data_IF_960702900846
#
_entry.id   IF_960702900846
#
_cell.length_a   1.000
_cell.length_b   1.000
_cell.length_c   1.000
_cell.angle_alpha   90.00
_cell.angle_beta   90.00
_cell.angle_gamma   90.00
#
_symmetry.space_group_name_H-M   'P 1'
#
loop_
_entity.id
_entity.type
_entity.pdbx_description
1 polymer ?
#
# COMPACT_ATOMS: atom_id res chain seq x y z
N UNK A 1 -12.29 6.36 1.35
CA UNK A 1 -10.67 6.14 1.53
C UNK A 1 -10.89 5.32 0.05
N UNK A 2 -10.56 5.28 -1.23
CA UNK A 2 -10.22 3.98 -1.95
C UNK A 2 -9.04 3.20 -1.63
N UNK A 3 -9.39 2.07 -1.86
CA UNK A 3 -8.05 0.96 -1.90
C UNK A 3 -8.38 0.27 -2.73
N UNK A 4 -7.13 -0.54 -3.33
CA UNK A 4 -7.34 -2.32 -3.94
C UNK A 4 -6.76 -3.03 -2.85
N UNK A 5 -7.76 -4.79 -3.40
CA UNK A 5 -6.85 -5.03 -2.42
C UNK A 5 -6.77 -6.45 -3.09
N UNK A 6 -5.57 -7.46 -3.51
CA UNK A 6 -5.41 -8.61 -4.11
C UNK A 6 -4.19 -9.63 -3.44
N UNK A 7 -4.69 -10.69 -4.31
CA UNK A 7 -3.56 -11.99 -4.18
C UNK A 7 -1.98 -11.50 -4.39
N UNK A 8 -1.41 -11.87 -3.40
CA UNK A 8 0.25 -11.66 -2.95
C UNK A 8 0.72 -12.46 -4.58
N UNK A 9 1.01 -11.65 -5.71
CA UNK A 9 1.87 -11.86 -7.05
C UNK A 9 2.60 -10.80 -7.42
N UNK A 10 3.80 -11.25 -8.41
CA UNK A 10 4.89 -10.87 -9.18
C UNK A 10 4.23 -10.12 -10.09
N UNK A 11 2.93 -10.52 -10.67
CA UNK A 11 2.12 -9.78 -11.65
C UNK A 11 1.32 -8.29 -11.03
N UNK A 12 0.52 -8.61 -9.84
CA UNK A 12 0.25 -7.70 -9.24
C UNK A 12 1.07 -6.69 -8.27
N UNK A 13 2.18 -6.61 -8.35
CA UNK A 13 3.65 -5.56 -7.88
C UNK A 13 3.91 -4.91 -9.06
N UNK A 14 3.99 -6.18 -10.01
CA UNK A 14 5.01 -5.16 -11.34
C UNK A 14 3.74 -3.85 -12.04
N UNK A 15 2.31 -4.55 -12.05
CA UNK A 15 1.17 -3.49 -12.45
C UNK A 15 0.93 -2.90 -11.55
N UNK A 16 0.96 -2.77 -10.35
CA UNK A 16 1.07 -1.49 -9.23
C UNK A 16 2.20 -0.57 -9.74
N UNK A 17 3.44 -1.07 -9.26
CA UNK A 17 4.81 -0.24 -9.47
C UNK A 17 5.03 0.36 -10.78
N UNK A 18 4.70 -0.07 -11.66
CA UNK A 18 4.35 -0.10 -13.48
C UNK A 18 3.84 1.27 -13.50
N UNK A 19 2.82 1.28 -12.68
CA UNK A 19 1.59 2.13 -13.13
C UNK A 19 1.68 3.63 -12.66
N UNK A 20 2.43 3.48 -11.42
CA UNK A 20 2.95 4.41 -10.57
C UNK A 20 4.27 5.08 -10.96
N UNK A 21 5.27 4.37 -11.63
CA UNK A 21 6.43 4.51 -12.09
C UNK A 21 6.59 5.51 -13.40
N UNK A 22 5.55 5.03 -14.46
CA UNK A 22 5.22 5.22 -15.65
C UNK A 22 6.49 4.23 -16.61
N UNK A 23 6.33 3.16 -15.86
CA UNK A 23 7.78 2.42 -16.63
C UNK A 23 7.17 1.08 -16.88
N UNK A 24 7.68 0.26 -17.86
CA UNK A 24 7.25 -0.62 -18.57
C UNK A 24 7.40 -2.29 -17.48
N UNK A 25 6.27 -2.88 -17.10
CA UNK A 25 6.42 -4.01 -16.33
C UNK A 25 7.67 -5.21 -16.51
N UNK A 26 7.68 -5.15 -17.41
CA UNK A 26 9.32 -5.95 -17.21
C UNK A 26 10.38 -5.38 -16.31
N UNK A 27 10.54 -4.14 -16.38
CA UNK A 27 11.61 -3.32 -16.27
C UNK A 27 11.71 -3.24 -15.15
N UNK A 28 10.66 -3.13 -14.54
CA UNK A 28 10.15 -3.01 -12.85
C UNK A 28 10.84 -4.12 -12.40
N UNK A 29 10.58 -5.43 -12.77
CA UNK A 29 10.91 -6.86 -11.71
C UNK A 29 12.19 -7.08 -12.47
N UNK A 30 12.95 -6.49 -13.10
CA UNK A 30 14.35 -6.85 -13.33
C UNK A 30 15.53 -6.38 -12.42
N UNK A 31 14.66 -5.01 -11.69
CA UNK A 31 15.46 -4.43 -10.46
C UNK A 31 15.20 -5.73 -9.39
N UNK A 32 17.12 -5.80 -8.77
CA UNK A 32 17.62 -6.50 -7.68
C UNK A 32 16.72 -6.20 -6.30
N UNK A 33 16.62 -4.69 -6.39
CA UNK A 33 15.72 -4.21 -5.12
C UNK A 33 14.42 -5.11 -4.79
N UNK A 34 13.78 -4.92 -5.98
CA UNK A 34 12.23 -5.60 -6.15
C UNK A 34 12.00 -6.78 -6.31
N UNK A 35 13.31 -7.35 -6.62
CA UNK A 35 13.17 -9.06 -6.60
C UNK A 35 13.28 -9.35 -4.84
N UNK A 36 14.30 -8.92 -4.59
CA UNK A 36 14.85 -9.02 -2.87
C UNK A 36 13.50 -8.84 -2.18
N UNK A 37 13.10 -7.82 -2.38
CA UNK A 37 11.35 -7.84 -1.60
C UNK A 37 10.85 -8.48 -1.93
N UNK A 38 10.48 -8.89 -3.02
CA UNK A 38 9.46 -9.79 -3.46
C UNK A 38 9.91 -11.31 -2.80
N UNK A 39 10.82 -11.93 -2.62
CA UNK A 39 11.90 -12.99 -2.13
C UNK A 39 11.29 -12.93 -0.81
N UNK A 40 11.71 -11.69 0.00
CA UNK A 40 11.46 -12.12 1.23
C UNK A 40 10.04 -12.02 1.59
N UNK A 41 9.38 -10.85 0.57
CA UNK A 41 7.58 -11.40 1.69
C UNK A 41 7.01 -12.78 1.09
N UNK A 42 7.66 -13.22 0.17
CA UNK A 42 7.26 -14.86 -0.14
C UNK A 42 7.58 -15.74 1.00
N UNK A 43 9.14 -15.60 1.52
CA UNK A 43 9.85 -16.28 2.47
C UNK A 43 8.87 -16.03 3.78
N UNK A 44 8.31 -14.77 4.19
CA UNK A 44 7.35 -14.73 5.00
C UNK A 44 6.12 -15.42 4.90
N UNK A 45 6.21 -15.76 4.25
CA UNK A 45 4.31 -16.28 3.46
C UNK A 45 3.04 -14.99 3.33
N UNK A 46 3.78 -13.85 2.08
CA UNK A 46 3.09 -12.67 2.10
C UNK A 46 1.67 -13.51 1.53
N UNK A 47 0.22 -13.62 1.79
CA UNK A 47 -0.28 -13.99 0.77
C UNK A 47 -1.51 -12.67 0.40
N UNK A 48 -1.50 -11.46 0.74
CA UNK A 48 -2.43 -10.35 0.39
C UNK A 48 -1.09 -9.05 0.23
N UNK A 49 -1.74 -8.07 -0.69
CA UNK A 49 -1.70 -7.17 -0.87
C UNK A 49 -2.39 -5.71 -0.80
N UNK A 50 -2.84 -5.13 -0.21
CA UNK A 50 -4.02 -3.76 -0.15
C UNK A 50 -2.46 -2.54 -0.64
N UNK A 51 -3.15 -2.22 -1.48
CA UNK A 51 -2.58 -0.38 -2.37
C UNK A 51 -3.45 0.86 -1.24
N UNK A 52 -3.06 1.45 -0.99
CA UNK A 52 -3.82 2.79 -1.15
C UNK A 52 -3.30 4.17 -2.12
N UNK A 53 -3.70 4.24 -3.11
CA UNK A 53 -3.35 5.03 -4.10
C UNK A 53 -3.14 6.49 -3.39
N UNK A 54 -3.97 7.19 -2.99
CA UNK A 54 -4.01 8.20 -2.43
C UNK A 54 -3.69 7.98 -0.31
N UNK A 55 -2.43 7.60 -0.19
CA UNK A 55 -1.80 7.86 1.07
C UNK A 55 -1.16 9.40 1.81
N UNK A 56 -1.64 9.89 2.32
CA UNK A 56 -1.05 11.39 3.52
C UNK A 56 0.09 10.58 4.30
N UNK A 57 1.10 11.04 3.91
CA UNK A 57 2.57 10.80 4.62
C UNK A 57 2.43 11.81 6.12
N UNK A 58 1.95 11.67 7.12
CA UNK A 58 1.54 12.77 7.67
C UNK A 58 3.46 12.66 8.44
N UNK A 59 4.51 11.81 8.17
CA UNK A 59 5.60 11.77 8.81
C UNK A 59 6.60 12.82 7.74
N UNK A 60 6.42 12.29 6.46
CA UNK A 60 7.19 13.57 5.29
C UNK A 60 6.40 14.61 5.65
N UNK A 61 5.35 14.76 6.64
CA UNK A 61 5.00 16.46 6.76
C UNK A 61 5.58 17.11 7.62
N UNK A 62 6.24 16.30 8.64
CA UNK A 62 6.91 16.64 9.72
C UNK A 62 8.07 16.91 9.76
N UNK A 63 8.81 15.81 8.89
CA UNK A 63 10.07 15.84 8.56
C UNK A 63 10.50 17.47 7.14
N UNK A 64 9.65 17.42 6.30
CA UNK A 64 9.50 18.50 5.95
C UNK A 64 9.32 20.00 6.58
N UNK A 65 8.57 20.33 7.50
CA UNK A 65 8.16 20.88 8.26
C UNK A 65 9.44 21.62 8.83
N UNK A 66 10.30 20.89 9.08
CA UNK A 66 11.77 20.97 9.98
C UNK A 66 12.67 21.24 8.35
N UNK A 67 12.30 21.08 7.73
CA UNK A 67 13.53 21.44 6.42
C UNK A 67 13.16 22.70 5.83
N UNK A 68 13.93 23.49 5.72
CA UNK A 68 13.84 24.95 5.17
C UNK A 68 13.60 25.06 3.78
N UNK A 69 12.99 24.22 3.19
CA UNK A 69 12.80 23.89 1.82
C UNK A 69 11.51 24.07 1.55
N UNK A 70 11.25 25.54 1.43
CA UNK A 70 9.62 25.97 1.53
C UNK A 70 9.06 26.45 -0.15
N UNK A 71 9.86 25.48 -0.75
CA UNK A 71 9.50 25.68 -2.27
C UNK A 71 9.16 24.68 -3.32
N UNK A 72 9.00 23.61 -2.90
CA UNK A 72 8.03 22.44 -3.33
C UNK A 72 6.53 22.34 -3.26
N UNK A 73 6.31 22.84 -4.22
CA UNK A 73 4.85 22.57 -4.77
C UNK A 73 4.11 21.59 -3.87
N UNK A 74 3.16 21.99 -3.18
CA UNK A 74 2.44 21.16 -2.15
C UNK A 74 1.62 19.98 -2.92
N UNK A 75 1.93 19.67 -4.09
CA UNK A 75 1.54 18.28 -5.24
C UNK A 75 2.22 17.29 -4.40
N UNK A 76 2.95 16.94 -3.90
CA UNK A 76 3.66 15.95 -3.80
C UNK A 76 3.48 15.28 -2.48
N UNK A 77 2.48 15.96 -1.36
CA UNK A 77 1.75 15.29 -0.01
C UNK A 77 1.22 14.02 -0.10
N UNK A 78 0.70 13.48 -1.06
CA UNK A 78 0.23 12.17 -1.22
C UNK A 78 0.93 11.37 -2.53
N UNK A 79 1.24 10.03 -1.67
CA UNK A 79 1.68 9.00 -2.33
C UNK A 79 0.84 7.75 -2.40
N UNK A 80 1.48 6.89 -3.08
CA UNK A 80 0.58 4.99 -3.06
C UNK A 80 1.61 4.45 -2.03
N UNK A 81 0.88 3.74 -0.83
CA UNK A 81 1.33 3.50 0.04
C UNK A 81 1.11 1.39 -0.06
N UNK A 82 1.47 0.28 -0.06
CA UNK A 82 1.19 -0.77 -0.72
C UNK A 82 1.81 -1.41 1.05
N UNK A 83 0.82 -2.36 1.62
CA UNK A 83 0.72 -3.25 2.73
C UNK A 83 0.86 -4.52 1.99
N UNK A 84 1.56 -5.46 3.12
CA UNK A 84 1.89 -6.49 3.06
C UNK A 84 1.65 -7.45 4.07
N UNK A 85 0.46 -8.38 3.90
CA UNK A 85 -0.41 -9.33 4.74
C UNK A 85 -0.67 -10.46 4.60
N UNK A 86 -0.71 -11.40 5.70
CA UNK A 86 -1.09 -12.46 5.17
C UNK A 86 -2.18 -13.08 6.63
N UNK A 87 -3.21 -13.78 6.73
CA UNK A 87 -4.15 -14.32 7.25
C UNK A 87 -3.72 -14.96 8.65
N UNK A 88 -3.97 -15.21 9.82
CA UNK A 88 -3.62 -16.21 10.99
C UNK A 88 -4.69 -17.21 10.85
N UNK A 89 -5.85 -17.18 10.49
CA UNK A 89 -6.44 -18.11 10.48
C UNK A 89 -7.11 -18.57 9.02
N UNK A 90 -7.01 -19.76 8.66
CA UNK A 90 -7.59 -20.32 7.51
C UNK A 90 -9.04 -20.34 7.06
N UNK A 91 -9.39 -19.78 7.89
CA UNK A 91 -11.53 -19.67 7.48
C UNK A 91 -11.70 -18.57 7.14
N UNK A 92 -10.90 -17.99 7.27
CA UNK A 92 -11.19 -16.02 6.84
C UNK A 92 -10.51 -15.84 5.45
N UNK A 93 -11.48 -15.35 4.14
CA UNK A 93 -11.17 -14.73 3.10
C UNK A 93 -10.91 -13.26 2.90
N UNK A 94 -9.78 -12.86 2.91
CA UNK A 94 -9.40 -11.48 2.66
C UNK A 94 -10.55 -11.34 0.88
N UNK A 95 -11.24 -10.69 1.23
CA UNK A 95 -11.39 -9.96 -0.50
C UNK A 95 -11.49 -8.31 -0.20
N UNK A 96 -11.73 -7.64 -1.14
CA UNK A 96 -11.60 -6.26 -0.46
C UNK A 96 -13.87 -5.71 0.04
N UNK A 97 -14.42 -6.69 -0.25
CA UNK A 97 -15.63 -6.47 0.35
C UNK A 97 -15.38 -6.76 2.20
N UNK A 98 -14.42 -7.94 2.04
CA UNK A 98 -14.24 -8.37 3.64
C UNK A 98 -13.69 -6.78 4.55
N UNK A 99 -12.84 -6.49 3.86
CA UNK A 99 -11.71 -4.95 4.43
C UNK A 99 -13.05 -4.23 4.17
N UNK A 100 -13.81 -3.59 3.33
CA UNK A 100 -14.17 -2.57 3.00
C UNK A 100 -15.51 -2.29 4.34
N UNK A 101 -16.08 -3.50 4.93
CA UNK A 101 -16.86 -3.81 5.71
C UNK A 101 -16.21 -3.38 7.49
N UNK A 102 -15.04 -4.04 7.57
CA UNK A 102 -14.07 -4.46 8.37
C UNK A 102 -14.39 -2.56 8.67
N UNK A 103 -13.43 -1.77 7.61
CA UNK A 103 -13.34 -0.27 7.91
C UNK A 103 -14.73 0.59 8.25
N UNK A 104 -15.69 -0.04 7.26
CA UNK A 104 -17.04 0.86 7.83
C UNK A 104 -16.89 0.66 9.45
N UNK A 105 -17.37 -0.48 9.87
CA UNK A 105 -17.25 -1.05 10.91
C UNK A 105 -16.41 -0.26 12.36
N UNK A 106 -15.43 0.02 11.96
CA UNK A 106 -14.07 0.47 12.50
C UNK A 106 -14.67 2.13 12.61
N UNK A 107 -15.14 2.80 11.20
CA UNK A 107 -15.18 4.25 11.62
C UNK A 107 -16.54 4.49 12.46
N UNK A 108 -17.47 3.56 12.46
CA UNK A 108 -18.93 3.59 13.18
C UNK A 108 -18.66 3.63 14.55
N UNK A 109 -17.88 2.31 15.20
CA UNK A 109 -17.26 2.62 16.44
C UNK A 109 -16.08 3.64 16.94
N UNK A 110 -15.64 4.69 15.74
CA UNK A 110 -15.04 5.63 16.31
C UNK A 110 -15.67 6.27 16.83
N UNK A 111 -16.56 6.80 15.73
CA UNK A 111 -17.81 8.27 15.72
C UNK A 111 -18.67 7.83 16.91
N UNK A 112 -18.79 6.59 17.21
CA UNK A 112 -19.72 6.55 18.37
C UNK A 112 -19.02 6.71 19.99
N UNK A 113 -17.40 6.82 20.31
CA UNK A 113 -16.40 7.04 21.02
C UNK A 113 -16.00 8.60 20.91
N UNK A 114 -17.15 9.38 20.19
CA UNK A 114 -16.45 11.03 20.22
C UNK A 114 -17.48 11.61 20.79
#
# INVERSE_FOLDING_TARGET
MDFLCSGFSDKTISALISHFLEEDIVDVFEKKQIQYIYNYLQDLNCQYILLEPEFFDDLYLEDYQNSAIKYLDNKNICCARLHFFSKQDDDFEISHQTISDYLKQKTDEYEQNL
#
